data_IF_734290408968
#
_entry.id   IF_734290408968
#
_cell.length_a   1.000
_cell.length_b   1.000
_cell.length_c   1.000
_cell.angle_alpha   90.00
_cell.angle_beta   90.00
_cell.angle_gamma   90.00
#
_symmetry.space_group_name_H-M   'P 1'
#
loop_
_entity.id
_entity.type
_entity.pdbx_description
1 polymer ?
#
# COMPACT_ATOMS: atom_id res chain seq x y z
N UNK A 1 -10.45 0.83 13.83
CA UNK A 1 -10.15 0.22 13.07
C UNK A 1 -8.50 -0.20 12.85
N UNK A 2 -8.47 -1.51 12.54
CA UNK A 2 -7.27 -2.37 12.75
C UNK A 2 -6.87 -2.56 11.68
N UNK A 3 -5.90 -2.35 11.17
CA UNK A 3 -5.08 -2.93 9.96
C UNK A 3 -3.62 -2.87 10.15
N UNK A 4 -3.84 -4.72 8.99
CA UNK A 4 -2.41 -4.44 8.79
C UNK A 4 -1.62 -3.89 7.46
N UNK A 5 0.04 -4.08 7.15
CA UNK A 5 0.62 -3.70 6.15
C UNK A 5 1.53 -4.30 5.39
N UNK A 6 1.79 -4.51 3.90
CA UNK A 6 2.64 -5.44 3.50
C UNK A 6 3.49 -4.40 2.82
N UNK A 7 4.47 -4.36 2.88
CA UNK A 7 5.29 -3.64 2.01
C UNK A 7 6.14 -3.81 1.19
N UNK A 8 6.61 -3.76 0.26
CA UNK A 8 7.87 -4.11 -0.85
C UNK A 8 8.97 -4.36 -0.43
N UNK A 9 9.79 -5.76 -0.40
CA UNK A 9 10.82 -5.96 0.11
C UNK A 9 11.77 -5.32 -0.57
N UNK A 10 11.57 -5.22 -1.93
CA UNK A 10 12.79 -4.31 -1.96
C UNK A 10 12.93 -2.46 -2.51
N UNK A 11 12.08 -1.98 -1.67
CA UNK A 11 11.59 -0.59 -1.49
C UNK A 11 11.06 -0.22 -0.38
N UNK A 12 12.07 -0.38 0.66
CA UNK A 12 11.69 0.18 2.34
C UNK A 12 12.54 0.84 3.07
N UNK A 13 13.16 1.25 2.35
CA UNK A 13 14.58 2.18 2.63
C UNK A 13 14.19 3.10 3.56
N UNK A 14 12.70 3.60 3.32
CA UNK A 14 12.10 4.37 4.59
C UNK A 14 11.90 3.95 5.91
N UNK A 15 11.37 2.58 5.82
CA UNK A 15 11.74 2.35 7.53
C UNK A 15 10.09 1.82 7.72
N UNK A 16 9.58 2.47 6.51
CA UNK A 16 8.20 2.13 6.39
C UNK A 16 7.56 3.51 7.05
N UNK A 17 8.46 4.74 7.70
CA UNK A 17 8.16 5.69 8.20
C UNK A 17 6.82 6.96 7.15
N UNK A 18 7.40 6.64 5.91
CA UNK A 18 6.05 7.50 5.11
C UNK A 18 4.65 6.54 5.16
N UNK A 19 4.33 4.84 5.75
CA UNK A 19 3.16 4.54 5.57
C UNK A 19 2.74 5.12 6.86
N UNK A 20 3.47 4.91 8.32
CA UNK A 20 3.03 5.47 9.28
C UNK A 20 2.15 6.89 9.29
N UNK A 21 3.66 7.73 8.97
CA UNK A 21 3.08 8.94 8.71
C UNK A 21 1.55 9.09 8.00
N UNK A 22 1.50 8.58 6.83
CA UNK A 22 0.14 9.46 6.18
C UNK A 22 -0.91 8.28 6.93
N UNK A 23 -0.98 7.36 7.51
CA UNK A 23 -1.86 6.62 8.83
C UNK A 23 -2.16 7.62 9.56
N UNK A 24 -1.06 8.35 10.09
CA UNK A 24 -1.63 9.19 11.67
C UNK A 24 -2.15 10.55 10.73
N UNK A 25 -1.62 10.78 9.92
CA UNK A 25 -2.30 11.84 8.96
C UNK A 25 -3.90 11.82 8.27
N UNK A 26 -3.76 10.17 7.73
CA UNK A 26 -5.24 10.04 6.80
C UNK A 26 -5.32 10.46 5.55
N UNK A 27 -3.27 10.46 5.16
CA UNK A 27 -3.39 10.81 3.70
C UNK A 27 -3.40 9.33 3.08
N UNK A 28 -3.24 9.97 1.85
CA UNK A 28 -3.08 8.83 0.51
C UNK A 28 -4.66 8.17 0.62
N UNK A 29 -3.79 6.55 0.85
CA UNK A 29 -5.36 5.42 0.71
C UNK A 29 -5.86 5.53 1.97
N UNK A 30 -5.35 5.89 2.93
CA UNK A 30 -5.70 5.86 4.77
C UNK A 30 -6.52 6.93 5.00
N UNK A 31 -7.06 7.97 3.64
CA UNK A 31 -8.14 9.27 3.94
C UNK A 31 -9.33 8.06 3.71
N UNK A 32 -9.47 7.23 3.03
CA UNK A 32 -11.01 6.44 3.35
C UNK A 32 -11.81 6.39 4.83
N UNK A 33 -10.56 6.55 6.14
CA UNK A 33 -10.78 6.03 7.48
C UNK A 33 -11.13 7.86 7.93
N UNK A 34 -12.48 7.63 8.81
CA UNK A 34 -12.62 9.27 9.31
C UNK A 34 -11.52 9.56 10.34
N UNK A 35 -10.96 10.59 10.52
CA UNK A 35 -9.81 11.46 11.16
C UNK A 35 -10.39 11.46 12.97
N UNK A 36 -11.63 11.30 13.18
CA UNK A 36 -12.02 10.58 14.61
C UNK A 36 -12.04 9.29 14.89
N UNK A 37 -11.75 8.17 14.30
CA UNK A 37 -11.47 6.99 14.02
C UNK A 37 -10.05 6.52 14.75
N UNK A 38 -10.38 5.56 16.23
CA UNK A 38 -8.85 5.15 16.01
C UNK A 38 -8.45 4.41 14.89
N UNK A 39 -7.17 4.84 14.31
CA UNK A 39 -6.33 3.89 13.52
C UNK A 39 -4.94 2.93 14.08
N UNK A 40 -5.16 1.39 14.30
CA UNK A 40 -4.52 0.59 15.02
C UNK A 40 -3.15 0.37 13.81
N UNK A 41 -2.32 0.34 13.64
CA UNK A 41 -1.29 -0.91 12.67
C UNK A 41 -1.05 -2.53 13.52
N UNK A 42 -2.13 -3.14 13.74
CA UNK A 42 -1.77 -4.60 14.46
C UNK A 42 -0.16 -5.41 13.56
N UNK A 43 -0.24 -5.19 12.59
CA UNK A 43 0.52 -6.34 11.97
C UNK A 43 1.61 -5.10 10.52
N UNK A 44 2.87 -5.49 10.45
CA UNK A 44 3.85 -5.01 9.38
C UNK A 44 4.39 -5.50 9.09
N UNK A 45 4.48 -5.80 7.83
CA UNK A 45 6.02 -6.86 6.95
C UNK A 45 5.90 -6.53 5.41
N UNK A 46 7.48 -7.23 4.84
CA UNK A 46 7.57 -7.14 3.78
C UNK A 46 7.09 -8.29 3.01
N UNK A 47 6.85 -7.75 1.98
CA UNK A 47 6.29 -9.33 0.80
C UNK A 47 7.16 -10.34 1.14
N UNK A 48 8.32 -10.25 1.56
CA UNK A 48 9.41 -11.46 1.49
C UNK A 48 10.28 -11.39 0.30
N UNK A 49 10.31 -10.63 -0.21
CA UNK A 49 10.89 -10.75 -1.55
C UNK A 49 10.38 -11.33 -2.81
N UNK A 50 10.37 -11.35 -3.99
CA UNK A 50 9.59 -11.93 -5.48
C UNK A 50 9.73 -13.20 -5.15
N UNK A 51 9.09 -14.31 -5.17
CA UNK A 51 7.71 -13.81 -5.38
C UNK A 51 6.63 -13.73 -4.49
N UNK A 52 7.13 -13.48 -3.10
CA UNK A 52 6.34 -12.80 -1.83
C UNK A 52 5.72 -13.82 -1.25
N UNK A 53 6.07 -14.74 -0.70
CA UNK A 53 5.98 -15.38 0.04
C UNK A 53 5.32 -15.50 1.53
N UNK A 54 5.79 -14.12 2.26
CA UNK A 54 5.20 -13.80 3.45
C UNK A 54 3.59 -13.41 3.03
N UNK A 55 3.36 -13.25 1.91
CA UNK A 55 1.95 -12.95 1.79
C UNK A 55 0.98 -14.15 1.88
N UNK A 56 1.42 -15.42 1.80
CA UNK A 56 0.47 -16.39 1.93
C UNK A 56 0.27 -16.83 3.37
N UNK A 57 1.15 -16.35 4.73
CA UNK A 57 1.12 -16.58 5.74
C UNK A 57 0.76 -15.55 6.90
N UNK A 58 1.84 -14.57 6.52
CA UNK A 58 1.52 -13.22 7.28
C UNK A 58 -0.11 -12.67 7.64
N UNK A 59 -0.63 -12.75 6.88
CA UNK A 59 -1.99 -12.01 6.76
C UNK A 59 -3.05 -13.01 8.28
N UNK A 60 -2.56 -14.33 8.53
CA UNK A 60 -2.64 -15.56 9.14
C UNK A 60 -2.85 -14.16 10.71
N UNK A 61 -1.52 -14.06 11.01
CA UNK A 61 -0.85 -13.59 12.00
C UNK A 61 -1.70 -11.98 12.20
N UNK A 62 -1.80 -10.94 11.26
CA UNK A 62 -2.41 -9.95 11.16
C UNK A 62 -3.80 -9.78 11.52
N UNK A 63 -4.72 -11.01 10.96
CA UNK A 63 -5.65 -11.37 11.58
C UNK A 63 -6.35 -11.76 13.02
N UNK A 64 -5.17 -12.39 13.20
CA UNK A 64 -4.94 -13.03 15.10
C UNK A 64 -5.12 -11.53 15.58
N UNK A 65 -4.46 -10.89 15.84
CA UNK A 65 -4.08 -9.61 16.17
C UNK A 65 -5.29 -8.70 15.86
N UNK A 66 -6.05 -8.67 15.58
CA UNK A 66 -7.65 -7.93 14.86
C UNK A 66 -7.09 -6.86 13.99
N UNK A 67 -6.91 -7.87 12.85
CA UNK A 67 -6.88 -6.72 11.65
C UNK A 67 -8.50 -7.30 10.87
N UNK A 68 -8.56 -5.69 10.99
CA UNK A 68 -10.07 -5.69 9.76
C UNK A 68 -10.06 -5.41 8.30
N UNK A 69 -9.08 -5.00 7.97
CA UNK A 69 -8.06 -4.45 6.64
C UNK A 69 -6.73 -4.99 6.40
N UNK A 70 -6.16 -4.90 5.21
CA UNK A 70 -4.94 -4.99 4.72
C UNK A 70 -4.39 -4.43 3.90
N UNK A 71 -3.60 -3.24 3.85
CA UNK A 71 -2.81 -2.78 2.99
C UNK A 71 -1.82 -2.97 2.04
N UNK A 72 -1.71 -3.20 0.81
CA UNK A 72 -0.44 -3.21 -0.21
C UNK A 72 0.12 -1.90 -0.36
N UNK A 73 1.42 -1.58 0.42
CA UNK A 73 2.22 -0.41 0.23
C UNK A 73 1.96 0.25 -0.77
N UNK A 74 1.87 1.90 -1.09
CA UNK A 74 2.52 2.44 -2.09
C UNK A 74 3.66 2.14 -3.12
N UNK A 75 4.69 1.43 -1.88
CA UNK A 75 6.03 0.94 -2.39
C UNK A 75 5.86 -0.36 -3.90
N UNK A 76 4.58 -0.81 -3.86
CA UNK A 76 4.18 -1.66 -4.87
C UNK A 76 4.16 -1.53 -5.51
N UNK A 77 3.29 -0.09 -6.04
CA UNK A 77 2.81 0.53 -6.98
C UNK A 77 3.77 1.97 -7.61
N UNK A 78 4.54 2.29 -6.62
CA UNK A 78 5.95 3.00 -7.32
C UNK A 78 7.63 2.24 -7.84
N UNK A 79 7.43 0.92 -7.78
CA UNK A 79 8.49 0.38 -7.31
C UNK A 79 8.89 0.51 -9.57
N UNK A 80 10.22 0.37 -9.57
CA UNK A 80 10.59 0.15 -11.34
C UNK A 80 11.20 -1.23 -11.33
N UNK A 81 10.37 -2.33 -12.47
CA UNK A 81 8.92 -2.14 -12.31
C UNK A 81 8.13 -2.00 -10.82
N UNK A 82 6.95 -1.23 -11.03
CA UNK A 82 5.72 -1.51 -10.21
C UNK A 82 5.78 -3.15 -9.93
N UNK A 83 5.28 -3.54 -8.64
CA UNK A 83 4.70 -4.68 -8.48
C UNK A 83 4.15 -5.89 -9.84
N UNK A 84 4.37 -6.66 -10.45
CA UNK A 84 3.88 -7.66 -11.38
C UNK A 84 2.87 -8.36 -10.91
N UNK A 85 2.94 -8.73 -8.97
CA UNK A 85 2.12 -9.51 -8.46
C UNK A 85 0.93 -8.77 -7.52
N UNK A 86 1.16 -7.35 -7.99
CA UNK A 86 0.00 -6.75 -6.83
C UNK A 86 -1.63 -7.87 -6.59
N UNK A 87 -2.07 -7.43 -8.56
CA UNK A 87 -3.59 -7.62 -7.79
C UNK A 87 -3.15 -9.23 -7.39
N UNK A 88 -2.76 -10.65 -8.03
CA UNK A 88 -2.79 -11.67 -7.47
C UNK A 88 -2.29 -11.75 -5.75
N UNK A 89 -1.91 -11.09 -5.46
CA UNK A 89 -1.50 -10.57 -3.67
C UNK A 89 -2.74 -10.58 -3.37
N UNK A 90 -3.69 -9.38 -3.99
CA UNK A 90 -4.92 -8.80 -3.51
C UNK A 90 -5.78 -9.80 -3.61
N UNK A 91 -6.07 -10.26 -4.88
CA UNK A 91 -6.69 -11.56 -4.90
C UNK A 91 -6.64 -12.99 -3.95
N UNK A 92 -5.48 -13.07 -3.62
CA UNK A 92 -4.86 -14.55 -2.72
C UNK A 92 -5.35 -14.02 -1.43
N UNK A 93 -5.71 -13.12 -0.68
CA UNK A 93 -5.52 -12.45 0.66
C UNK A 93 -6.61 -12.51 0.56
N UNK A 94 -7.87 -11.90 -0.43
CA UNK A 94 -8.99 -11.73 0.06
C UNK A 94 -9.89 -13.08 -0.48
N UNK A 95 -9.29 -14.03 -0.81
CA UNK A 95 -9.93 -15.49 -1.23
C UNK A 95 -10.00 -16.14 0.09
N UNK A 96 -8.57 -16.51 0.12
CA UNK A 96 -8.18 -17.13 1.29
C UNK A 96 -8.55 -16.69 2.80
N UNK A 97 -8.42 -15.29 3.26
CA UNK A 97 -8.40 -14.93 4.63
C UNK A 97 -9.80 -14.14 4.57
N UNK A 98 -10.27 -13.77 3.36
CA UNK A 98 -11.92 -13.04 3.63
C UNK A 98 -11.69 -11.40 4.40
N UNK A 99 -10.93 -11.10 4.32
CA UNK A 99 -10.27 -9.68 4.54
C UNK A 99 -10.54 -8.42 3.06
N UNK A 100 -10.80 -7.95 3.47
CA UNK A 100 -10.52 -6.70 2.67
C UNK A 100 -9.19 -5.88 2.11
N UNK A 101 -8.56 -6.08 1.21
CA UNK A 101 -7.45 -5.51 0.38
C UNK A 101 -7.39 -4.50 0.29
N UNK A 102 -6.83 -3.17 0.47
CA UNK A 102 -6.82 -1.69 -0.31
C UNK A 102 -5.54 -1.46 -0.49
N UNK A 103 -5.17 -1.15 -1.69
CA UNK A 103 -4.14 -0.52 -2.53
C UNK A 103 -3.32 0.44 -2.14
N UNK A 104 -2.57 0.80 -1.54
CA UNK A 104 -2.00 2.10 -1.22
C UNK A 104 -1.61 2.02 0.48
N UNK A 105 -1.05 2.79 0.55
CA UNK A 105 -0.46 3.71 2.67
C UNK A 105 -0.47 5.10 1.98
N UNK A 106 0.51 5.65 1.64
CA UNK A 106 0.75 7.32 1.38
C UNK A 106 0.29 7.43 -0.11
N UNK A 107 0.66 9.19 -0.14
CA UNK A 107 0.80 9.44 -1.29
C UNK A 107 1.80 9.16 -2.17
N UNK A 108 1.21 8.37 -3.72
CA UNK A 108 2.57 8.39 -4.32
C UNK A 108 3.70 10.36 -4.24
N UNK A 109 4.72 9.69 -4.00
CA UNK A 109 5.59 11.05 -3.98
C UNK A 109 5.44 11.51 -5.35
N UNK A 110 6.15 12.83 -5.36
CA UNK A 110 5.54 13.53 -6.63
C UNK A 110 7.40 13.00 -7.67
N UNK A 111 8.44 12.79 -7.37
CA UNK A 111 9.31 12.32 -7.93
C UNK A 111 9.00 11.52 -8.64
N UNK A 112 8.34 9.80 -7.92
CA UNK A 112 7.85 8.74 -8.82
C UNK A 112 6.28 9.07 -9.32
N UNK A 113 5.74 10.09 -9.58
CA UNK A 113 4.38 10.48 -10.19
C UNK A 113 5.10 10.83 -11.46
N UNK A 114 6.30 11.90 -11.80
CA UNK A 114 7.21 12.35 -12.20
C UNK A 114 7.51 11.37 -13.38
N UNK A 115 8.31 10.68 -12.73
CA UNK A 115 8.68 9.55 -13.48
C UNK A 115 7.91 8.55 -14.22
N UNK A 116 7.01 7.68 -13.77
CA UNK A 116 6.07 6.93 -13.79
C UNK A 116 5.22 7.84 -15.22
N UNK A 117 4.75 8.42 -15.01
CA UNK A 117 4.15 9.49 -16.31
C UNK A 117 4.79 9.51 -17.43
N UNK A 118 6.02 9.80 -17.24
CA UNK A 118 6.77 10.16 -18.28
C UNK A 118 7.12 8.38 -18.98
N UNK A 119 7.32 7.98 -17.97
CA UNK A 119 7.63 6.46 -18.72
C UNK A 119 6.36 5.83 -18.89
N UNK A 120 5.03 6.32 -18.79
CA UNK A 120 4.14 5.49 -19.27
C UNK A 120 3.66 4.13 -18.45
N UNK A 121 4.39 4.02 -17.59
CA UNK A 121 4.03 2.60 -16.18
C UNK A 121 2.46 2.00 -16.18
N UNK A 122 1.97 3.14 -15.77
CA UNK A 122 0.83 3.37 -15.05
C UNK A 122 -0.34 3.09 -16.38
N UNK A 123 -0.01 3.15 -17.60
CA UNK A 123 -0.93 2.93 -18.56
C UNK A 123 -2.21 2.05 -18.42
N UNK A 124 -3.67 2.37 -19.04
CA UNK A 124 -4.65 1.65 -18.77
C UNK A 124 -5.19 1.85 -18.13
N UNK A 125 -6.38 1.33 -18.05
CA UNK A 125 -7.79 1.54 -17.10
C UNK A 125 -7.37 1.19 -15.69
N UNK A 126 -6.92 -0.02 -15.61
CA UNK A 126 -6.74 -0.95 -14.51
C UNK A 126 -5.21 -0.49 -13.60
N UNK A 127 -4.51 0.05 -14.11
CA UNK A 127 -3.67 0.59 -13.69
C UNK A 127 -4.18 2.27 -12.83
N UNK A 128 -4.56 2.75 -13.37
CA UNK A 128 -5.18 3.72 -12.87
C UNK A 128 -6.42 3.72 -11.89
N UNK A 129 -7.02 2.83 -11.55
CA UNK A 129 -7.76 2.56 -10.53
C UNK A 129 -6.89 1.96 -9.56
N UNK A 130 -5.83 1.40 -9.79
CA UNK A 130 -4.76 0.70 -8.56
C UNK A 130 -4.28 2.13 -8.09
N UNK A 131 -3.74 3.06 -8.73
CA UNK A 131 -2.84 3.82 -8.09
C UNK A 131 -3.94 5.31 -7.90
N UNK A 132 -5.55 5.10 -8.09
CA UNK A 132 -6.34 6.50 -7.59
C UNK A 132 -6.40 6.69 -6.19
N UNK A 133 -6.39 5.80 -5.07
CA UNK A 133 -6.49 6.10 -3.37
C UNK A 133 -4.90 7.17 -3.07
N UNK A 134 -3.80 6.96 -3.96
CA UNK A 134 -3.40 7.26 -3.70
C UNK A 134 -2.38 7.89 -4.02
N UNK A 135 -3.27 8.95 -5.37
CA UNK A 135 -2.37 9.99 -6.00
C UNK A 135 -2.80 11.45 -5.82
N UNK A 136 -3.70 11.30 -4.83
CA UNK A 136 -3.82 13.05 -4.32
C UNK A 136 -3.21 14.05 -4.87
N UNK A 137 -3.47 15.20 -4.35
CA UNK A 137 -2.73 16.84 -4.99
C UNK A 137 -1.05 16.81 -5.71
N UNK A 138 -0.85 17.90 -6.00
CA UNK A 138 0.72 18.05 -5.98
C UNK A 138 1.47 18.22 -4.85
N UNK A 139 0.46 19.00 -3.84
CA UNK A 139 1.19 19.38 -3.25
C UNK A 139 1.72 18.55 -1.93
N UNK A 140 0.33 17.68 -2.13
CA UNK A 140 0.83 16.27 -0.99
C UNK A 140 1.52 15.57 -1.35
N UNK A 141 1.46 15.04 -2.45
CA UNK A 141 2.92 14.42 -3.37
C UNK A 141 4.10 14.94 -2.58
N UNK A 142 4.02 15.98 -2.85
CA UNK A 142 5.32 16.68 -2.78
C UNK A 142 6.05 16.65 -0.97
N UNK A 143 5.19 16.56 -0.29
CA UNK A 143 5.26 16.31 1.26
C UNK A 143 5.79 15.22 1.63
N UNK A 144 5.72 14.14 0.04
CA UNK A 144 6.21 12.91 0.56
C UNK A 144 7.36 12.20 -0.46
N UNK A 145 8.24 13.32 -0.99
CA UNK A 145 8.94 12.88 -1.64
C UNK A 145 10.42 12.50 -1.06
#
# INVERSE_FOLDING_TARGET
MKIGIFICHRYHTCAGGKCFRAAFNRDGAFSIYPPDEALEIVGYTTCGGCPGGNVEYAPAEMIKNGAEAIHLATGLIVGYPPCPRIKAFRSFIEEKYKIPVIIGTHPIPQKYYTTHTALGTWKGKEWKNLIAPTLSDEKTRLAYD
#
